data_IF_210195728455
#
_entry.id   IF_210195728455
#
_cell.length_a   1.000
_cell.length_b   1.000
_cell.length_c   1.000
_cell.angle_alpha   90.00
_cell.angle_beta   90.00
_cell.angle_gamma   90.00
#
_symmetry.space_group_name_H-M   'P 1'
#
loop_
_entity.id
_entity.type
_entity.pdbx_description
1 polymer ?
#
# COMPACT_ATOMS: atom_id res chain seq x y z
N UNK A 1 -12.21 22.14 2.48
CA UNK A 1 -12.33 22.00 1.32
C UNK A 1 -11.98 20.19 1.08
N UNK A 2 -12.13 19.60 -0.50
CA UNK A 2 -12.53 18.20 -0.28
C UNK A 2 -11.19 17.27 0.01
N UNK A 3 -10.81 16.26 0.55
CA UNK A 3 -9.87 15.46 0.53
C UNK A 3 -9.49 14.24 -0.68
N UNK A 4 -8.77 15.08 -1.42
CA UNK A 4 -8.89 13.86 -2.80
C UNK A 4 -7.75 12.37 -2.53
N UNK A 5 -6.82 12.64 -1.42
CA UNK A 5 -6.34 11.46 -1.12
C UNK A 5 -6.86 10.58 0.46
N UNK A 6 -8.10 10.45 0.95
CA UNK A 6 -8.21 10.10 1.96
C UNK A 6 -8.04 8.66 1.88
N UNK A 7 -7.06 8.62 3.22
CA UNK A 7 -6.81 6.53 3.21
C UNK A 7 -5.70 6.66 2.57
N UNK A 8 -4.72 7.27 1.99
CA UNK A 8 -3.77 7.42 0.79
C UNK A 8 -2.46 7.80 0.89
N UNK A 9 -1.39 7.53 1.48
CA UNK A 9 0.34 7.97 1.69
C UNK A 9 1.14 7.41 0.75
N UNK A 10 2.29 7.81 0.77
CA UNK A 10 2.97 7.36 -0.12
C UNK A 10 4.25 6.56 0.81
N UNK A 11 5.36 5.58 0.15
CA UNK A 11 6.67 4.56 0.80
C UNK A 11 7.36 5.08 -0.26
N UNK A 12 8.61 5.50 0.69
CA UNK A 12 9.28 5.34 -0.06
C UNK A 12 10.82 4.04 -1.28
N UNK A 13 11.18 3.95 -2.03
CA UNK A 13 11.80 3.14 -2.45
C UNK A 13 12.40 1.56 -1.74
N UNK A 14 13.38 2.44 -0.62
CA UNK A 14 14.05 1.31 -0.02
C UNK A 14 13.65 1.02 1.22
N UNK A 15 11.88 1.61 1.67
CA UNK A 15 11.39 1.21 2.33
C UNK A 15 10.38 0.10 1.99
N UNK A 16 9.92 -0.11 0.53
CA UNK A 16 9.32 -0.98 -0.35
C UNK A 16 9.99 -2.13 -0.45
N UNK A 17 11.35 -1.66 -0.63
CA UNK A 17 12.27 -3.15 -1.62
C UNK A 17 12.13 -4.20 0.04
N UNK A 18 12.39 -3.04 1.57
CA UNK A 18 12.82 -4.29 2.51
C UNK A 18 11.13 -4.62 2.97
N UNK A 19 10.49 -3.88 2.64
CA UNK A 19 9.19 -4.91 2.73
C UNK A 19 9.05 -6.01 1.72
N UNK A 20 9.19 -5.87 0.69
CA UNK A 20 9.16 -7.23 -0.50
C UNK A 20 10.05 -7.91 0.00
N UNK A 21 11.25 -8.03 0.53
CA UNK A 21 12.10 -8.83 0.88
C UNK A 21 11.50 -9.75 2.11
N UNK A 22 11.01 -8.91 3.08
CA UNK A 22 9.94 -9.44 4.02
C UNK A 22 8.99 -10.47 3.53
N UNK A 23 8.35 -9.96 2.56
CA UNK A 23 7.38 -10.79 1.92
C UNK A 23 7.30 -12.04 1.35
N UNK A 24 8.59 -11.69 0.45
CA UNK A 24 9.29 -13.04 -0.15
C UNK A 24 9.58 -14.47 0.73
N UNK A 25 10.52 -13.95 1.74
CA UNK A 25 10.59 -14.98 2.86
C UNK A 25 9.53 -15.19 3.78
N UNK A 26 8.66 -14.49 3.72
CA UNK A 26 7.06 -15.51 4.41
C UNK A 26 6.72 -16.15 3.39
N UNK A 27 6.45 -16.13 1.74
CA UNK A 27 5.59 -16.67 0.89
C UNK A 27 6.80 -18.05 0.63
N UNK A 28 8.29 -17.69 0.42
CA UNK A 28 9.28 -18.81 0.03
C UNK A 28 10.22 -18.92 1.21
N UNK A 29 9.93 -19.78 2.39
CA UNK A 29 10.65 -19.49 3.42
C UNK A 29 11.91 -20.54 3.54
N UNK A 30 12.11 -21.31 1.79
CA UNK A 30 13.28 -22.00 1.24
C UNK A 30 14.04 -21.04 0.35
N UNK A 31 13.80 -20.00 0.21
CA UNK A 31 14.61 -18.65 -0.54
C UNK A 31 15.38 -18.48 -0.11
N UNK A 32 16.40 -18.64 -0.48
CA UNK A 32 18.18 -18.31 0.12
C UNK A 32 18.23 -16.39 0.06
N UNK A 33 17.96 -16.08 1.16
CA UNK A 33 17.85 -14.38 1.32
C UNK A 33 19.71 -14.53 0.99
N UNK A 34 19.52 -13.79 -0.19
CA UNK A 34 21.36 -13.21 -0.37
C UNK A 34 20.94 -13.51 -2.43
N UNK A 35 20.29 -14.55 -2.70
CA UNK A 35 19.76 -14.54 -4.13
C UNK A 35 18.97 -13.26 -4.62
N UNK A 36 19.89 -11.70 -5.16
CA UNK A 36 18.92 -10.86 -5.91
C UNK A 36 18.11 -11.30 -7.25
N UNK A 37 17.60 -12.41 -7.00
CA UNK A 37 16.38 -12.69 -7.94
C UNK A 37 15.64 -11.49 -7.70
N UNK A 38 15.18 -11.17 -9.33
CA UNK A 38 14.79 -9.84 -9.07
C UNK A 38 13.13 -9.87 -8.23
N UNK A 39 13.19 -9.76 -7.13
CA UNK A 39 12.15 -9.32 -6.15
C UNK A 39 11.29 -8.13 -6.94
N UNK A 40 9.82 -8.95 -7.24
CA UNK A 40 8.54 -8.31 -7.45
C UNK A 40 8.67 -6.92 -6.29
N UNK A 41 8.67 -5.57 -6.11
CA UNK A 41 8.45 -4.67 -5.46
C UNK A 41 6.78 -4.47 -5.50
N UNK A 42 5.79 -4.51 -4.76
CA UNK A 42 4.19 -4.27 -5.11
C UNK A 42 4.26 -2.43 -5.12
N UNK A 43 4.03 -1.96 -6.08
CA UNK A 43 3.53 -0.44 -6.22
C UNK A 43 3.04 -0.11 -5.31
N UNK A 44 1.72 -0.81 -4.78
CA UNK A 44 0.83 -0.21 -3.62
C UNK A 44 1.05 -1.53 -2.48
N UNK A 45 0.65 -0.82 -1.17
CA UNK A 45 0.35 -1.42 -0.01
C UNK A 45 -0.57 -1.28 0.62
N UNK A 46 -1.25 -2.00 1.20
CA UNK A 46 -2.43 -1.89 2.22
C UNK A 46 -1.79 -2.27 3.60
N UNK A 47 -2.00 -1.46 4.68
CA UNK A 47 -1.58 -1.96 5.93
C UNK A 47 -1.70 -0.79 7.02
N UNK A 48 -0.77 -1.07 8.21
CA UNK A 48 -1.29 -0.57 9.11
C UNK A 48 0.07 0.49 9.88
N UNK A 49 -0.07 1.33 10.31
CA UNK A 49 1.51 1.83 10.82
C UNK A 49 0.87 2.75 12.75
N UNK A 50 0.52 2.14 13.66
CA UNK A 50 0.03 2.68 14.99
C UNK A 50 -1.40 2.77 14.54
N UNK A 51 -1.48 3.97 14.24
CA UNK A 51 -3.19 4.78 14.37
C UNK A 51 -3.54 4.74 13.13
N UNK A 52 -2.65 4.71 11.81
CA UNK A 52 -2.89 5.29 10.59
C UNK A 52 -3.30 3.63 9.90
N UNK A 53 -4.33 3.77 9.08
CA UNK A 53 -5.18 2.66 7.93
C UNK A 53 -4.73 3.38 7.00
N UNK A 54 -4.52 2.62 5.96
CA UNK A 54 -4.65 2.80 4.56
C UNK A 54 -4.00 1.82 3.37
N UNK A 55 -3.79 2.78 2.47
CA UNK A 55 -2.92 1.94 1.34
C UNK A 55 -1.49 3.69 0.96
N UNK A 56 -0.32 2.91 0.93
CA UNK A 56 0.81 3.15 0.66
C UNK A 56 1.23 3.20 -0.53
N UNK A 57 1.45 4.09 -1.68
CA UNK A 57 1.54 3.78 -3.07
C UNK A 57 3.08 4.06 -3.17
N UNK A 58 4.12 2.95 -3.30
CA UNK A 58 5.83 3.45 -3.85
C UNK A 58 6.04 4.40 -4.20
N UNK A 59 6.95 5.36 -3.84
CA UNK A 59 7.37 7.00 -4.41
C UNK A 59 8.74 6.87 -4.57
N UNK A 60 9.40 7.02 -5.80
CA UNK A 60 10.17 6.34 -5.71
C UNK A 60 11.66 7.93 -5.63
N UNK A 61 10.52 9.02 -5.77
CA UNK A 61 11.18 10.49 -5.48
C UNK A 61 10.99 10.68 -3.73
N UNK A 62 9.79 10.10 -3.03
CA UNK A 62 9.89 9.92 -1.95
C UNK A 62 11.46 10.05 -0.98
N UNK A 63 12.09 11.09 -1.10
CA UNK A 63 13.20 10.70 0.36
C UNK A 63 13.51 12.15 1.20
N UNK A 64 14.21 11.83 2.25
CA UNK A 64 14.50 12.72 3.28
C UNK A 64 16.08 12.79 3.72
N UNK A 65 16.63 13.61 4.15
CA UNK A 65 17.78 13.54 5.16
C UNK A 65 17.66 13.34 6.30
N UNK A 66 18.37 12.16 6.42
CA UNK A 66 18.25 11.80 8.20
C UNK A 66 19.21 12.08 8.42
N UNK A 67 20.29 12.33 9.58
CA UNK A 67 21.53 12.70 10.19
C UNK A 67 22.44 12.66 9.15
N UNK A 68 22.33 14.07 7.92
CA UNK A 68 23.34 14.35 6.86
C UNK A 68 23.20 13.08 6.19
N UNK A 69 22.29 11.99 6.14
CA UNK A 69 21.91 11.12 4.89
C UNK A 69 20.82 11.39 4.23
N UNK A 70 20.68 11.00 2.71
CA UNK A 70 19.61 11.10 2.18
C UNK A 70 19.25 9.44 2.13
N UNK A 71 18.12 8.91 2.38
CA UNK A 71 17.42 7.83 2.51
C UNK A 71 15.94 7.89 2.08
N UNK A 72 15.61 6.63 1.29
CA UNK A 72 14.33 6.51 0.51
C UNK A 72 13.38 5.57 1.45
N UNK A 73 13.94 5.12 2.76
CA UNK A 73 13.32 4.13 3.83
C UNK A 73 12.24 5.00 4.75
N UNK A 74 11.48 6.08 3.91
CA UNK A 74 10.44 6.50 4.73
C UNK A 74 9.12 6.10 4.57
N UNK A 75 8.33 6.33 5.55
CA UNK A 75 6.87 6.24 5.22
C UNK A 75 6.06 7.65 5.34
N UNK A 76 5.51 8.26 4.55
CA UNK A 76 4.40 9.50 4.84
C UNK A 76 3.05 9.04 5.41
N UNK A 77 2.49 9.82 6.36
CA UNK A 77 1.40 10.03 6.74
C UNK A 77 0.84 10.92 7.33
N UNK A 78 -0.16 10.94 6.25
CA UNK A 78 -1.52 11.72 6.33
C UNK A 78 -2.33 11.88 7.63
N UNK A 79 -3.16 12.90 7.87
CA UNK A 79 -3.84 13.15 8.74
C UNK A 79 -5.06 12.31 8.34
N UNK A 80 -5.44 12.06 7.46
CA UNK A 80 -7.17 11.46 6.63
C UNK A 80 -6.61 9.74 6.90
N UNK A 81 -5.62 9.22 7.00
CA UNK A 81 -5.21 7.93 7.56
C UNK A 81 -4.64 7.86 9.18
N UNK A 82 -4.94 8.84 10.24
CA UNK A 82 -4.46 8.78 11.35
C UNK A 82 -6.20 8.48 11.93
N UNK A 83 -6.16 7.17 12.92
CA UNK A 83 -7.80 7.29 13.44
C UNK A 83 -7.56 7.52 14.85
N UNK A 84 -6.89 7.50 15.32
CA UNK A 84 -6.34 8.28 16.97
C UNK A 84 -5.13 9.51 17.21
N UNK A 85 -5.09 9.79 17.70
CA UNK A 85 -3.79 10.69 18.29
C UNK A 85 -2.65 9.75 18.58
N UNK A 86 -1.39 10.03 18.35
CA UNK A 86 -0.52 8.74 19.00
C UNK A 86 0.66 10.14 19.16
N UNK A 87 1.94 10.13 19.82
CA UNK A 87 3.23 10.65 20.51
C UNK A 87 3.91 9.45 19.42
N UNK A 88 4.16 10.11 18.29
CA UNK A 88 5.75 8.80 18.03
C UNK A 88 7.02 9.08 18.70
N UNK A 89 7.28 9.67 19.55
CA UNK A 89 8.49 9.91 20.64
C UNK A 89 8.29 8.55 21.41
N UNK A 90 7.16 8.76 21.95
CA UNK A 90 7.35 7.68 22.84
C UNK A 90 6.16 6.67 22.82
N UNK A 91 5.67 6.42 21.49
CA UNK A 91 4.45 5.48 21.43
C UNK A 91 5.67 4.30 21.16
N UNK A 92 5.20 2.73 21.69
CA UNK A 92 5.85 1.29 21.58
C UNK A 92 6.64 1.12 20.15
N UNK A 93 7.60 0.32 20.01
CA UNK A 93 8.28 -0.42 19.00
C UNK A 93 6.87 -0.99 18.53
N UNK A 94 5.95 -1.60 18.31
CA UNK A 94 4.96 -2.26 17.65
C UNK A 94 3.87 -1.19 17.30
N UNK A 95 3.64 0.63 17.81
CA UNK A 95 2.65 1.60 16.98
C UNK A 95 3.56 1.73 16.01
N UNK A 96 5.06 1.49 15.93
CA UNK A 96 6.20 2.17 14.66
C UNK A 96 6.46 1.44 13.52
N UNK A 97 6.05 0.02 13.65
CA UNK A 97 5.80 -0.96 12.79
C UNK A 97 5.36 -1.12 11.67
N UNK A 98 5.53 -0.79 10.29
CA UNK A 98 4.43 -1.03 9.19
C UNK A 98 4.07 -2.91 9.32
N UNK A 99 2.52 -2.75 9.17
CA UNK A 99 1.95 -4.32 8.83
C UNK A 99 1.03 -4.08 7.90
N UNK A 100 1.70 -4.95 7.16
CA UNK A 100 1.02 -5.21 5.42
C UNK A 100 0.01 -6.45 5.59
N UNK A 101 -0.93 -5.64 5.03
CA UNK A 101 -2.93 -6.77 5.00
C UNK A 101 -2.44 -7.18 3.65
N UNK A 102 -2.44 -6.61 2.56
CA UNK A 102 -2.42 -7.21 1.58
C UNK A 102 -1.47 -5.75 0.46
N UNK A 103 -0.99 -6.36 -0.69
CA UNK A 103 -0.50 -5.65 -1.98
C UNK A 103 -0.68 -6.16 -3.23
N UNK A 104 -0.46 -4.98 -3.69
CA UNK A 104 -0.67 -4.93 -5.37
C UNK A 104 -0.15 -6.53 -6.07
N UNK A 105 -0.89 -7.35 -6.60
CA UNK A 105 -0.34 -8.19 -7.49
C UNK A 105 0.04 -8.25 -8.85
N UNK A 106 1.70 -8.94 -9.20
CA UNK A 106 1.95 -8.73 -10.49
C UNK A 106 1.12 -8.11 -11.63
N UNK A 107 0.07 -8.92 -11.64
CA UNK A 107 -0.74 -9.02 -12.80
C UNK A 107 -2.25 -9.26 -12.12
N UNK A 108 -3.26 -8.49 -13.22
CA UNK A 108 -4.47 -8.14 -12.86
C UNK A 108 -5.41 -9.05 -13.12
N UNK A 109 -6.12 -9.95 -11.66
CA UNK A 109 -7.24 -11.10 -12.69
C UNK A 109 -8.36 -10.66 -13.23
N UNK A 110 -8.75 -10.97 -14.49
CA UNK A 110 -10.49 -10.60 -15.19
C UNK A 110 -11.49 -10.95 -14.02
N UNK A 111 -12.00 -10.05 -14.14
CA UNK A 111 -12.84 -9.71 -13.65
C UNK A 111 -14.49 -9.80 -13.72
N UNK A 112 -15.31 -10.71 -13.75
CA UNK A 112 -17.01 -10.49 -13.71
C UNK A 112 -17.34 -9.69 -14.27
N UNK A 113 -18.93 -8.89 -14.42
CA UNK A 113 -19.50 -8.18 -14.11
C UNK A 113 -20.35 -8.56 -13.67
N UNK A 114 -20.84 -8.04 -12.14
CA UNK A 114 -21.48 -8.50 -10.91
C UNK A 114 -22.91 -7.77 -11.09
N UNK A 115 -23.83 -8.88 -11.12
CA UNK A 115 -25.46 -8.07 -11.50
C UNK A 115 -25.73 -7.38 -10.34
N UNK A 116 -24.94 -6.44 -9.63
CA UNK A 116 -25.35 -5.36 -8.51
C UNK A 116 -24.90 -4.11 -9.57
N UNK A 117 -24.50 -4.10 -10.91
CA UNK A 117 -23.72 -3.19 -11.45
C UNK A 117 -24.76 -2.87 -12.37
N UNK A 118 -25.91 -4.04 -13.06
CA UNK A 118 -26.41 -3.23 -14.04
C UNK A 118 -27.80 -2.68 -13.55
N UNK A 119 -28.44 -2.71 -12.56
CA UNK A 119 -29.34 -1.40 -12.72
C UNK A 119 -28.51 0.39 -12.98
N UNK A 120 -27.43 0.52 -12.34
CA UNK A 120 -26.72 1.46 -12.42
C UNK A 120 -26.29 1.68 -13.93
N UNK A 121 -25.66 0.63 -14.72
CA UNK A 121 -25.45 0.87 -16.18
C UNK A 121 -26.55 1.28 -16.98
N UNK A 122 -27.84 0.48 -16.94
CA UNK A 122 -29.14 0.72 -17.47
C UNK A 122 -29.71 2.08 -17.26
N UNK A 123 -29.67 2.79 -15.95
CA UNK A 123 -30.04 3.95 -15.97
C UNK A 123 -29.00 4.94 -16.11
N UNK A 124 -27.83 4.73 -16.70
CA UNK A 124 -27.00 5.66 -17.90
C UNK A 124 -26.75 5.08 -18.80
N UNK A 125 -28.01 4.60 -19.53
CA UNK A 125 -28.28 4.40 -21.25
C UNK A 125 -27.45 2.96 -21.60
N UNK A 126 -27.17 2.19 -20.62
CA UNK A 126 -26.53 1.08 -21.21
C UNK A 126 -27.95 0.29 -21.77
N UNK A 127 -27.36 -0.58 -22.92
CA UNK A 127 -29.15 -1.15 -23.27
C UNK A 127 -28.84 -2.78 -21.86
N UNK A 128 -30.32 -2.97 -21.72
CA UNK A 128 -30.35 -4.05 -20.82
C UNK A 128 -29.95 -5.59 -21.80
N UNK A 129 -30.38 -5.65 -22.81
CA UNK A 129 -29.86 -6.99 -23.95
C UNK A 129 -28.41 -7.11 -23.80
N UNK A 130 -27.39 -6.31 -23.17
CA UNK A 130 -25.82 -6.07 -23.56
C UNK A 130 -25.35 -7.05 -21.98
N UNK A 131 -26.42 -6.81 -21.19
CA UNK A 131 -25.92 -7.32 -19.64
C UNK A 131 -26.66 -8.86 -19.17
N UNK A 132 -27.66 -9.42 -19.65
CA UNK A 132 -28.24 -10.46 -19.83
C UNK A 132 -28.10 -11.53 -20.85
#
# INVERSE_FOLDING_TARGET
GEVLSDGCGRLGLEAAERIARCLDTERNPDSTAGVVAAIFIPAVLQGRLGPCKGLWIVDAELKRFVGGVETSDVIEIRSSSRKWDVDWKGCSRHDRTFEVKAWAERAPQEARLNQQLIACLEARGGPARAFL
#
